data_IF_362109914786
#
_entry.id   IF_362109914786
#
_cell.length_a   1.000
_cell.length_b   1.000
_cell.length_c   1.000
_cell.angle_alpha   90.00
_cell.angle_beta   90.00
_cell.angle_gamma   90.00
#
_symmetry.space_group_name_H-M   'P 1'
#
loop_
_entity.id
_entity.type
_entity.pdbx_description
1 polymer ?
#
# COMPACT_ATOMS: atom_id res chain seq x y z
N UNK A 1 47.58 -25.70 -32.12
CA UNK A 1 48.33 -25.42 -31.01
C UNK A 1 47.36 -24.89 -30.18
N UNK A 2 47.44 -25.65 -28.49
CA UNK A 2 46.84 -25.88 -27.79
C UNK A 2 47.21 -24.17 -26.71
N UNK A 3 46.30 -23.26 -26.64
CA UNK A 3 47.06 -22.50 -25.51
C UNK A 3 46.00 -22.78 -24.23
N UNK A 4 46.33 -23.21 -23.42
CA UNK A 4 45.99 -23.59 -21.82
C UNK A 4 46.18 -21.83 -21.22
N UNK A 5 44.75 -21.65 -20.85
CA UNK A 5 44.45 -20.39 -20.06
C UNK A 5 44.69 -20.42 -18.55
N UNK A 6 46.12 -20.48 -18.06
CA UNK A 6 46.35 -20.27 -16.86
C UNK A 6 45.85 -19.01 -15.78
N UNK A 7 44.72 -19.50 -14.95
CA UNK A 7 43.49 -18.77 -14.20
C UNK A 7 44.77 -17.66 -13.03
N UNK A 8 44.12 -16.29 -12.40
CA UNK A 8 44.64 -15.62 -11.78
C UNK A 8 45.28 -15.89 -10.71
N UNK A 9 46.31 -15.71 -10.45
CA UNK A 9 47.54 -16.27 -9.30
C UNK A 9 47.03 -15.89 -8.09
N UNK A 10 45.95 -17.33 -7.28
CA UNK A 10 45.46 -17.21 -5.84
C UNK A 10 47.12 -16.49 -4.88
N UNK A 11 46.25 -15.43 -4.70
CA UNK A 11 47.11 -14.62 -3.43
C UNK A 11 47.07 -15.20 -2.38
N UNK A 12 47.99 -16.24 -1.90
CA UNK A 12 47.77 -16.41 -0.56
C UNK A 12 47.04 -16.09 0.88
N UNK A 13 46.53 -16.11 1.96
CA UNK A 13 45.73 -16.29 2.87
C UNK A 13 46.52 -14.67 3.66
N UNK A 14 46.53 -13.60 3.04
CA UNK A 14 46.08 -12.14 3.92
C UNK A 14 45.19 -12.12 5.22
N UNK A 15 45.30 -12.42 6.07
CA UNK A 15 44.88 -11.81 7.06
C UNK A 15 43.15 -11.18 7.20
N UNK A 16 42.73 -12.34 7.58
CA UNK A 16 41.01 -12.09 8.63
C UNK A 16 39.85 -11.10 7.95
N UNK A 17 40.23 -10.68 6.78
CA UNK A 17 39.45 -9.77 5.91
C UNK A 17 38.45 -10.88 5.18
N UNK A 18 37.13 -10.73 5.06
CA UNK A 18 36.21 -11.64 4.55
C UNK A 18 36.34 -11.07 3.07
N UNK A 19 36.76 -11.85 2.01
CA UNK A 19 36.73 -11.98 0.83
C UNK A 19 35.72 -11.25 0.46
N UNK A 20 35.70 -10.03 -0.35
CA UNK A 20 34.80 -9.16 -0.90
C UNK A 20 34.10 -9.53 -1.97
N UNK A 21 34.76 -10.34 -2.82
CA UNK A 21 34.19 -11.65 -3.99
C UNK A 21 33.45 -12.85 -3.63
N UNK A 22 33.68 -13.25 -2.36
CA UNK A 22 33.06 -14.76 -1.48
C UNK A 22 31.81 -14.65 -2.63
N UNK A 23 31.23 -13.42 -2.44
CA UNK A 23 29.49 -13.41 -3.05
C UNK A 23 29.39 -13.24 -4.62
N UNK A 24 30.41 -13.05 -5.29
CA UNK A 24 29.92 -13.07 -6.71
C UNK A 24 29.76 -13.90 -7.24
N UNK A 25 28.69 -14.33 -8.24
CA UNK A 25 28.47 -15.47 -8.92
C UNK A 25 29.66 -15.42 -10.04
N UNK A 26 29.22 -16.22 -11.38
CA UNK A 26 30.53 -16.39 -12.38
C UNK A 26 30.58 -15.63 -13.57
N UNK A 27 29.30 -14.58 -12.95
CA UNK A 27 28.86 -13.37 -13.83
C UNK A 27 29.16 -12.29 -13.22
N UNK A 28 29.67 -12.36 -12.19
CA UNK A 28 30.01 -10.48 -11.35
C UNK A 28 29.11 -10.32 -10.56
N UNK A 29 27.44 -11.24 -10.60
CA UNK A 29 26.59 -10.95 -10.21
C UNK A 29 26.46 -11.03 -8.65
N UNK A 30 26.13 -10.29 -7.15
CA UNK A 30 25.66 -10.81 -6.23
C UNK A 30 25.05 -11.65 -6.15
N UNK A 31 25.40 -12.97 -5.49
CA UNK A 31 25.09 -14.01 -4.74
C UNK A 31 24.78 -13.98 -3.30
N UNK A 32 25.48 -13.35 -2.55
CA UNK A 32 25.33 -13.37 -1.48
C UNK A 32 23.60 -12.57 -0.63
N UNK A 33 23.49 -12.52 0.69
CA UNK A 33 22.13 -11.96 0.77
C UNK A 33 22.06 -10.52 0.62
N UNK A 34 20.97 -9.89 0.06
CA UNK A 34 20.48 -8.80 -0.18
C UNK A 34 20.70 -7.55 0.46
N UNK A 35 21.06 -6.46 0.35
CA UNK A 35 22.20 -5.70 1.22
C UNK A 35 21.04 -5.02 2.19
N UNK A 36 19.28 -5.26 2.00
CA UNK A 36 18.78 -5.00 3.21
C UNK A 36 19.09 -5.83 4.49
N UNK A 37 19.11 -7.20 4.16
CA UNK A 37 19.40 -7.91 5.13
C UNK A 37 20.73 -7.62 5.49
N UNK A 38 21.88 -7.53 4.81
CA UNK A 38 23.18 -6.92 5.46
C UNK A 38 23.25 -5.91 6.25
N UNK A 39 21.99 -4.76 6.22
CA UNK A 39 21.83 -3.68 7.23
C UNK A 39 21.17 -4.15 8.26
N UNK A 40 20.33 -4.86 8.36
CA UNK A 40 19.67 -5.41 9.54
C UNK A 40 20.70 -5.97 10.26
N UNK A 41 21.60 -7.40 9.60
CA UNK A 41 22.40 -7.95 10.33
C UNK A 41 23.30 -7.37 11.67
N UNK A 42 23.98 -6.26 11.55
CA UNK A 42 25.10 -5.41 12.25
C UNK A 42 24.47 -4.15 13.23
N UNK A 43 24.63 -4.00 13.83
CA UNK A 43 24.25 -2.74 14.65
C UNK A 43 24.69 -1.78 13.94
N UNK A 44 24.10 -0.50 13.93
CA UNK A 44 24.57 0.85 13.51
C UNK A 44 25.72 1.11 14.30
N UNK A 45 26.59 2.13 13.90
CA UNK A 45 27.57 2.92 14.81
C UNK A 45 27.14 3.65 15.54
N UNK A 46 27.76 3.91 16.59
CA UNK A 46 27.35 5.46 16.99
C UNK A 46 27.44 6.80 16.32
N UNK A 47 26.71 7.64 16.30
CA UNK A 47 27.02 8.85 15.83
C UNK A 47 26.87 10.28 16.84
N UNK A 48 27.88 10.15 17.61
CA UNK A 48 27.73 11.25 18.39
C UNK A 48 27.94 12.65 17.72
N UNK A 49 28.47 12.75 16.77
CA UNK A 49 28.40 13.94 15.80
C UNK A 49 27.26 14.22 15.01
N UNK A 50 26.19 13.67 15.46
CA UNK A 50 24.72 13.60 14.48
C UNK A 50 24.10 14.36 15.38
N UNK A 51 23.19 15.98 15.40
CA UNK A 51 22.37 16.15 15.83
C UNK A 51 21.22 15.22 16.09
N UNK A 52 20.80 14.71 14.72
CA UNK A 52 19.71 13.69 14.85
C UNK A 52 19.78 12.63 15.94
N UNK A 53 20.62 12.25 15.80
CA UNK A 53 20.90 10.96 17.38
C UNK A 53 21.48 11.64 18.70
N UNK A 54 21.85 12.54 18.63
CA UNK A 54 22.36 13.01 19.66
C UNK A 54 21.43 13.90 20.48
N UNK A 55 21.05 14.96 19.97
CA UNK A 55 20.06 15.92 20.82
C UNK A 55 18.34 15.59 20.57
N UNK A 56 18.05 15.03 19.48
CA UNK A 56 16.93 14.78 18.87
C UNK A 56 16.28 13.34 19.57
N UNK A 57 15.25 13.45 20.48
CA UNK A 57 14.71 12.12 21.05
C UNK A 57 14.07 11.44 19.94
N UNK A 58 13.66 10.00 19.89
CA UNK A 58 13.05 8.82 19.03
C UNK A 58 12.48 9.18 18.61
N UNK A 59 11.36 9.79 19.69
CA UNK A 59 9.48 10.40 19.11
C UNK A 59 9.75 11.38 18.37
N UNK A 60 10.64 11.95 18.35
CA UNK A 60 10.64 13.03 17.70
C UNK A 60 11.67 12.69 16.11
N UNK A 61 12.51 12.21 16.23
CA UNK A 61 12.89 11.15 15.20
C UNK A 61 12.02 10.62 14.58
N UNK A 62 10.97 9.73 15.00
CA UNK A 62 9.76 9.28 14.57
C UNK A 62 8.69 10.02 13.91
N UNK A 63 8.86 11.22 14.16
CA UNK A 63 7.54 12.09 13.37
C UNK A 63 8.48 13.02 12.64
N UNK A 64 9.87 12.65 12.27
CA UNK A 64 10.32 13.79 11.93
C UNK A 64 10.82 12.34 9.92
N UNK A 65 11.31 11.14 10.27
CA UNK A 65 10.74 10.18 9.90
C UNK A 65 9.60 9.68 8.98
N UNK A 66 8.35 9.69 9.93
CA UNK A 66 7.22 9.60 9.06
C UNK A 66 6.78 10.15 8.14
N UNK A 67 7.18 11.39 8.31
CA UNK A 67 7.17 12.91 7.25
C UNK A 67 7.98 12.60 5.84
N UNK A 68 9.22 12.19 5.91
CA UNK A 68 9.90 12.46 5.44
C UNK A 68 9.65 10.86 4.48
N UNK A 69 9.00 10.05 4.80
CA UNK A 69 8.85 8.70 4.11
C UNK A 69 7.43 8.31 3.97
N UNK A 70 5.97 9.18 4.24
CA UNK A 70 4.74 9.97 3.58
C UNK A 70 4.88 9.08 2.35
N UNK A 71 4.05 8.46 1.64
CA UNK A 71 3.45 8.47 0.18
C UNK A 71 2.59 9.37 -0.15
N UNK A 72 2.96 9.51 -1.43
CA UNK A 72 2.20 10.88 -1.88
C UNK A 72 2.67 10.52 -3.72
N UNK A 73 0.89 10.77 -4.25
CA UNK A 73 1.00 10.83 -5.99
C UNK A 73 2.36 11.48 -6.31
N UNK A 74 3.01 10.61 -7.80
CA UNK A 74 4.11 11.13 -8.26
C UNK A 74 3.44 12.22 -9.09
N UNK A 75 4.26 13.84 -8.34
CA UNK A 75 4.31 14.82 -9.25
C UNK A 75 4.70 14.52 -10.97
N UNK A 76 5.36 14.08 -11.37
CA UNK A 76 6.04 14.01 -12.69
C UNK A 76 4.41 13.91 -13.59
N UNK A 77 4.88 14.58 -14.63
CA UNK A 77 3.82 14.76 -15.60
C UNK A 77 3.51 13.61 -16.66
N UNK A 78 5.28 12.63 -16.72
CA UNK A 78 5.11 11.57 -17.49
C UNK A 78 4.60 10.55 -16.54
N UNK A 79 4.29 10.83 -15.18
CA UNK A 79 3.90 9.83 -14.54
C UNK A 79 2.23 9.80 -14.71
N UNK A 80 1.58 10.79 -14.95
CA UNK A 80 0.35 10.82 -14.87
C UNK A 80 -0.49 9.41 -15.64
N UNK A 81 -1.88 9.51 -14.71
CA UNK A 81 -2.24 8.70 -15.83
C UNK A 81 -3.77 9.11 -16.56
N UNK A 82 -3.50 8.39 -18.08
CA UNK A 82 -4.02 9.00 -18.82
C UNK A 82 -5.47 9.39 -18.16
N UNK A 83 -6.83 10.58 -18.88
CA UNK A 83 -7.72 11.05 -18.30
C UNK A 83 -8.39 10.31 -18.84
N UNK A 84 -8.30 9.88 -19.95
CA UNK A 84 -9.46 8.58 -20.32
C UNK A 84 -9.02 7.00 -19.85
N UNK A 85 -7.91 6.90 -19.13
CA UNK A 85 -7.80 5.62 -18.37
C UNK A 85 -9.63 4.81 -17.59
N UNK A 86 -9.58 4.03 -17.12
CA UNK A 86 -10.92 3.69 -16.58
C UNK A 86 -9.96 3.56 -14.98
N UNK A 87 -8.99 3.39 -14.69
CA UNK A 87 -8.46 3.78 -13.76
C UNK A 87 -7.95 5.07 -12.44
N UNK A 88 -7.80 5.88 -13.57
CA UNK A 88 -7.70 7.58 -13.45
C UNK A 88 -9.34 8.20 -13.08
N UNK A 89 -8.93 9.29 -11.68
CA UNK A 89 -9.77 9.66 -10.96
C UNK A 89 -9.26 10.89 -10.33
N UNK A 90 -10.10 12.03 -9.71
CA UNK A 90 -9.44 13.24 -9.10
C UNK A 90 -8.95 12.87 -7.76
N UNK A 91 -8.89 11.52 -7.08
CA UNK A 91 -8.50 11.18 -5.77
C UNK A 91 -7.30 10.22 -6.35
N UNK A 92 -7.05 9.87 -7.21
CA UNK A 92 -6.12 8.92 -7.75
C UNK A 92 -5.96 9.14 -9.29
N UNK A 93 -4.83 9.89 -9.32
CA UNK A 93 -4.10 10.37 -10.49
C UNK A 93 -2.98 10.00 -11.53
N UNK A 94 -2.45 9.68 -10.19
CA UNK A 94 -0.62 8.81 -11.07
C UNK A 94 -0.63 7.88 -9.24
N UNK A 95 0.13 7.20 -10.27
CA UNK A 95 0.70 5.81 -9.14
C UNK A 95 1.49 6.40 -7.80
N UNK A 96 1.35 6.38 -6.48
CA UNK A 96 1.60 6.42 -5.31
C UNK A 96 3.14 5.92 -5.07
N UNK A 97 4.10 6.77 -4.70
CA UNK A 97 5.36 6.77 -4.59
C UNK A 97 5.97 7.12 -2.93
N UNK A 98 6.68 6.71 -2.80
CA UNK A 98 7.86 6.73 -1.06
C UNK A 98 9.31 7.67 -1.66
N UNK A 99 9.42 8.37 -0.72
CA UNK A 99 11.17 8.88 -1.35
C UNK A 99 11.72 7.93 -0.42
N UNK A 100 12.47 6.66 -0.77
CA UNK A 100 13.44 6.06 -0.14
C UNK A 100 14.79 6.47 0.26
N UNK A 101 15.12 7.89 -0.47
CA UNK A 101 16.28 8.17 -0.12
C UNK A 101 16.86 8.08 1.30
N UNK A 102 15.69 8.34 2.23
CA UNK A 102 16.23 8.79 3.99
C UNK A 102 16.74 7.51 4.10
N UNK A 103 16.11 5.76 3.13
CA UNK A 103 16.28 4.91 3.77
C UNK A 103 18.36 4.22 3.61
N UNK A 104 18.85 5.37 2.77
CA UNK A 104 20.09 4.99 2.00
C UNK A 104 21.16 5.92 2.62
N UNK A 105 20.46 6.92 3.61
CA UNK A 105 21.41 8.01 4.75
C UNK A 105 22.15 7.26 5.58
N UNK A 106 22.02 6.35 6.28
CA UNK A 106 23.24 6.21 7.23
C UNK A 106 22.14 4.58 8.07
N UNK A 107 22.67 3.25 8.48
CA UNK A 107 22.29 2.15 9.03
C UNK A 107 21.45 2.56 10.07
N UNK A 108 21.79 3.54 10.95
CA UNK A 108 20.75 4.11 12.36
C UNK A 108 19.17 3.96 12.02
N UNK A 109 19.69 5.02 10.54
CA UNK A 109 18.14 5.52 10.08
C UNK A 109 17.57 4.57 9.53
N UNK A 110 18.00 3.41 8.43
CA UNK A 110 17.47 2.50 8.08
C UNK A 110 17.09 1.37 9.30
N UNK A 111 17.36 1.17 10.14
CA UNK A 111 17.26 0.46 11.44
C UNK A 111 16.07 1.01 12.02
N UNK A 112 15.59 2.07 12.33
CA UNK A 112 14.76 2.65 12.49
C UNK A 112 13.39 2.90 12.02
N UNK A 113 13.50 2.82 10.07
CA UNK A 113 12.57 3.47 9.66
C UNK A 113 12.56 1.98 8.45
N UNK A 114 13.09 1.15 8.09
CA UNK A 114 12.86 0.43 6.98
C UNK A 114 11.46 -0.06 6.44
N UNK A 115 10.65 -0.20 7.69
CA UNK A 115 9.29 -0.78 7.47
C UNK A 115 8.74 0.28 6.91
N UNK A 116 8.73 1.44 7.59
CA UNK A 116 7.81 2.56 7.52
C UNK A 116 7.44 3.17 5.55
N UNK A 117 8.25 2.57 4.94
CA UNK A 117 7.49 3.11 3.75
C UNK A 117 6.14 1.82 3.33
N UNK A 118 6.42 0.96 4.16
CA UNK A 118 5.21 0.00 3.81
C UNK A 118 4.27 0.59 4.94
N UNK A 119 3.77 0.65 6.27
CA UNK A 119 3.45 1.10 7.28
C UNK A 119 2.37 2.25 7.14
N UNK A 120 3.00 2.91 6.64
CA UNK A 120 2.69 4.94 5.94
C UNK A 120 2.43 4.75 4.76
N UNK A 121 1.98 3.98 3.75
CA UNK A 121 2.06 3.92 2.56
C UNK A 121 0.36 3.46 2.66
N UNK A 122 -0.62 4.37 1.93
CA UNK A 122 -2.19 4.24 1.79
C UNK A 122 -2.08 2.21 0.84
N UNK A 123 -2.14 1.30 1.45
CA UNK A 123 -2.37 0.08 0.76
C UNK A 123 -3.68 0.15 -0.05
N UNK A 124 -3.11 -0.17 -1.48
CA UNK A 124 -4.27 0.38 -2.41
C UNK A 124 -4.33 -0.91 -3.34
N UNK A 125 -5.29 -1.49 -2.99
CA UNK A 125 -5.84 -2.85 -3.94
C UNK A 125 -6.57 -3.23 -5.23
N UNK A 126 -6.72 -3.44 -5.89
CA UNK A 126 -7.66 -3.70 -7.16
C UNK A 126 -7.81 -5.28 -7.80
N UNK A 127 -8.80 -5.50 -6.97
CA UNK A 127 -9.85 -6.48 -7.21
C UNK A 127 -11.03 -6.13 -8.27
N UNK A 128 -10.27 -6.64 -9.32
CA UNK A 128 -11.39 -6.32 -10.79
C UNK A 128 -9.92 -7.14 -11.58
N UNK A 129 -10.08 -7.25 -12.80
CA UNK A 129 -9.58 -7.91 -13.71
C UNK A 129 -8.31 -7.32 -14.07
N UNK A 130 -7.15 -7.52 -14.62
CA UNK A 130 -5.68 -6.68 -14.74
C UNK A 130 -6.02 -5.59 -16.13
N UNK A 131 -6.81 -5.54 -16.83
CA UNK A 131 -7.02 -4.70 -17.83
C UNK A 131 -8.08 -3.16 -17.45
N UNK A 132 -8.52 -3.56 -15.87
CA UNK A 132 -9.18 -2.34 -15.40
C UNK A 132 -7.90 -1.76 -14.13
N UNK A 133 -7.22 -2.07 -13.80
CA UNK A 133 -5.89 -1.56 -12.75
C UNK A 133 -4.90 -0.90 -13.67
N UNK A 134 -4.38 0.24 -12.76
CA UNK A 134 -2.81 0.71 -13.76
C UNK A 134 -1.84 -0.17 -14.49
N UNK A 135 -1.62 -0.17 -15.25
CA UNK A 135 -0.48 -0.81 -15.87
C UNK A 135 0.90 -1.63 -15.35
N UNK A 136 1.54 -1.03 -14.03
CA UNK A 136 2.20 -0.87 -12.96
C UNK A 136 1.40 -2.08 -11.84
N UNK A 137 0.43 -1.87 -11.52
CA UNK A 137 -0.33 -2.86 -10.92
C UNK A 137 -0.46 -4.10 -10.98
N UNK A 138 0.00 -4.73 -10.80
CA UNK A 138 -0.18 -6.72 -10.91
C UNK A 138 -1.08 -7.30 -9.95
N UNK A 139 -2.49 -7.51 -10.40
CA UNK A 139 -3.52 -7.76 -9.86
C UNK A 139 -3.26 -9.51 -9.08
N UNK A 140 -2.85 -9.86 -10.38
CA UNK A 140 -2.48 -11.58 -9.41
C UNK A 140 -1.82 -11.97 -8.27
N UNK A 141 -0.63 -10.81 -8.57
CA UNK A 141 0.37 -11.22 -7.81
C UNK A 141 0.17 -10.27 -6.40
N UNK A 142 -0.76 -9.11 -6.49
CA UNK A 142 -0.26 -8.46 -5.16
C UNK A 142 -0.82 -9.23 -4.09
N UNK A 143 -1.64 -9.93 -3.86
CA UNK A 143 -2.25 -10.50 -2.43
C UNK A 143 -0.80 -11.34 -2.05
N UNK A 144 0.40 -12.03 -3.21
CA UNK A 144 1.66 -12.85 -2.35
C UNK A 144 2.34 -11.49 -2.13
N UNK A 145 2.72 -10.91 -3.32
CA UNK A 145 3.52 -9.65 -2.81
C UNK A 145 3.25 -9.27 -1.30
N UNK A 146 2.13 -8.69 -0.63
CA UNK A 146 1.39 -8.27 0.43
C UNK A 146 1.96 -9.02 1.13
N UNK A 147 1.32 -10.36 1.29
CA UNK A 147 2.32 -11.56 1.90
C UNK A 147 3.11 -11.70 2.44
N UNK A 148 4.31 -11.66 1.51
CA UNK A 148 5.66 -11.78 1.52
C UNK A 148 6.48 -10.43 2.11
N UNK A 149 5.71 -9.24 1.90
CA UNK A 149 6.09 -8.14 2.80
C UNK A 149 5.48 -7.99 4.60
N UNK A 150 4.76 -8.44 4.93
CA UNK A 150 4.07 -8.68 6.08
C UNK A 150 4.73 -9.62 6.83
N UNK A 151 5.18 -10.76 6.19
CA UNK A 151 5.69 -11.60 6.92
C UNK A 151 7.33 -11.72 6.90
N UNK A 152 7.97 -10.66 6.52
CA UNK A 152 9.08 -10.38 6.50
C UNK A 152 9.20 -8.80 7.88
N UNK A 153 8.09 -8.42 7.81
CA UNK A 153 8.20 -7.15 9.13
C UNK A 153 7.45 -7.93 10.09
N UNK A 154 7.15 -8.79 10.44
CA UNK A 154 6.33 -9.59 11.63
C UNK A 154 7.82 -10.03 11.96
N UNK A 155 8.62 -11.07 10.91
CA UNK A 155 10.13 -11.70 11.31
C UNK A 155 10.71 -10.35 11.98
N UNK A 156 11.28 -9.45 11.08
CA UNK A 156 12.11 -8.80 11.49
C UNK A 156 12.46 -7.46 12.07
N UNK A 157 10.59 -7.08 12.17
CA UNK A 157 10.21 -5.96 13.19
C UNK A 157 9.98 -6.52 14.81
N UNK A 158 10.31 -7.60 14.85
CA UNK A 158 8.95 -8.58 16.06
C UNK A 158 7.76 -8.32 16.26
N UNK A 159 6.80 -7.34 15.47
CA UNK A 159 5.49 -6.72 15.41
C UNK A 159 4.47 -7.90 14.92
N UNK A 160 3.40 -8.32 16.09
CA UNK A 160 2.84 -9.44 15.38
C UNK A 160 1.47 -8.60 14.74
N UNK A 161 1.38 -8.09 15.04
CA UNK A 161 -0.23 -6.82 14.30
C UNK A 161 0.78 -5.32 13.67
N UNK A 162 0.92 -5.24 12.28
CA UNK A 162 1.04 -4.28 11.91
C UNK A 162 0.25 -3.46 11.66
N UNK A 163 0.19 -2.43 12.03
CA UNK A 163 -0.41 -0.62 11.96
C UNK A 163 -0.24 -0.06 10.33
N UNK A 164 -1.27 -0.34 9.73
CA UNK A 164 -1.50 0.92 8.82
C UNK A 164 -2.15 2.11 8.97
N UNK A 165 -2.25 2.88 8.64
CA UNK A 165 -2.64 4.03 8.42
C UNK A 165 -4.70 3.91 7.68
N UNK A 166 -4.11 3.62 6.35
CA UNK A 166 -5.32 2.96 5.51
C UNK A 166 -5.38 2.20 4.06
N UNK A 167 -6.68 1.33 3.96
CA UNK A 167 -6.84 0.77 3.09
C UNK A 167 -7.82 0.68 1.95
N UNK A 168 -7.19 0.54 0.23
CA UNK A 168 -8.17 1.26 -0.17
C UNK A 168 -8.53 0.04 -1.40
N UNK A 169 -9.54 -0.30 -1.26
CA UNK A 169 -10.18 -0.99 -2.69
C UNK A 169 -10.76 -0.48 -3.82
N UNK A 170 -10.33 -0.97 -5.07
CA UNK A 170 -10.69 -0.36 -6.11
C UNK A 170 -11.83 -1.79 -6.51
N UNK A 171 -12.86 -2.24 -6.57
CA UNK A 171 -13.43 -3.26 -6.96
C UNK A 171 -14.55 -3.16 -8.20
N UNK A 172 -15.31 -4.03 -8.67
CA UNK A 172 -16.28 -4.02 -9.68
C UNK A 172 -16.98 -4.64 -8.56
N UNK A 173 -18.81 -4.33 -9.14
CA UNK A 173 -20.14 -4.71 -7.78
C UNK A 173 -20.43 -6.19 -8.05
N UNK A 174 -19.88 -7.05 -8.12
CA UNK A 174 -19.22 -8.48 -8.86
C UNK A 174 -18.12 -9.02 -7.67
N UNK A 175 -17.38 -8.19 -7.11
CA UNK A 175 -16.39 -8.80 -6.46
C UNK A 175 -16.33 -8.19 -5.56
N UNK A 176 -17.19 -7.63 -4.87
CA UNK A 176 -17.36 -7.00 -3.62
C UNK A 176 -17.09 -7.77 -2.24
N UNK A 177 -17.62 -9.25 -2.23
CA UNK A 177 -17.51 -10.45 -1.63
C UNK A 177 -16.62 -10.51 -1.83
N UNK A 178 -15.42 -10.63 -2.54
CA UNK A 178 -13.48 -10.74 -2.85
C UNK A 178 -13.00 -9.48 -1.63
N UNK A 179 -13.72 -8.68 -1.08
CA UNK A 179 -12.64 -7.44 -0.34
C UNK A 179 -13.07 -8.43 1.14
N UNK A 180 -13.84 -8.72 1.85
CA UNK A 180 -13.82 -9.37 2.44
C UNK A 180 -13.04 -11.00 2.79
N UNK A 181 -12.90 -11.43 1.85
CA UNK A 181 -12.40 -12.61 1.48
C UNK A 181 -10.86 -12.04 1.44
N UNK A 182 -10.18 -11.30 1.02
CA UNK A 182 -8.89 -10.44 0.72
C UNK A 182 -8.48 -9.97 2.42
N UNK A 183 -9.50 -9.51 3.06
CA UNK A 183 -9.16 -9.23 4.22
C UNK A 183 -9.19 -10.52 5.40
N UNK A 184 -9.57 -11.08 5.29
CA UNK A 184 -9.58 -12.73 6.10
C UNK A 184 -8.24 -13.40 5.83
N UNK A 185 -7.43 -13.11 4.66
CA UNK A 185 -6.62 -13.30 4.62
C UNK A 185 -5.11 -12.81 5.09
N UNK A 186 -5.53 -11.51 5.80
CA UNK A 186 -4.50 -10.53 6.29
C UNK A 186 -5.30 -10.07 7.74
N UNK A 187 -5.45 -11.27 8.44
CA UNK A 187 -5.71 -10.92 10.09
C UNK A 187 -4.74 -10.12 10.66
N UNK A 188 -3.33 -9.82 10.50
CA UNK A 188 -2.52 -9.37 10.90
C UNK A 188 -2.73 -7.65 10.99
N UNK A 189 -3.37 -7.10 10.03
CA UNK A 189 -3.38 -5.68 9.69
C UNK A 189 -4.25 -5.30 10.26
N UNK A 190 -4.09 -4.14 10.95
CA UNK A 190 -4.54 -3.28 11.88
C UNK A 190 -4.61 -1.99 10.75
N UNK A 191 -5.36 -1.10 10.41
CA UNK A 191 -5.90 0.17 9.66
C UNK A 191 -6.80 0.90 10.79
N UNK A 192 -6.93 1.97 10.20
CA UNK A 192 -7.64 2.81 10.83
C UNK A 192 -8.98 3.50 9.76
N UNK A 193 -8.50 3.10 8.56
CA UNK A 193 -9.71 3.93 7.55
C UNK A 193 -9.63 2.58 6.15
N UNK A 194 -10.61 2.32 5.80
CA UNK A 194 -10.98 2.02 4.80
C UNK A 194 -11.93 2.22 3.75
N UNK A 195 -10.95 2.28 2.30
CA UNK A 195 -11.89 2.73 1.29
C UNK A 195 -12.01 1.62 0.24
N UNK A 196 -13.25 2.06 0.07
CA UNK A 196 -13.80 0.89 -1.07
C UNK A 196 -14.94 1.96 -2.34
N UNK A 197 -13.78 2.00 -3.85
CA UNK A 197 -14.25 2.52 -4.74
C UNK A 197 -15.03 1.58 -5.48
N UNK A 198 -16.29 2.18 -6.04
CA UNK A 198 -16.84 1.64 -7.13
C UNK A 198 -17.27 2.66 -8.26
N UNK A 199 -16.02 2.05 -9.63
CA UNK A 199 -16.37 3.55 -10.73
C UNK A 199 -17.45 2.84 -12.04
N UNK A 200 -17.82 4.12 -12.11
CA UNK A 200 -18.67 4.02 -13.25
C UNK A 200 -19.11 3.00 -14.03
N UNK A 201 -17.83 2.18 -14.56
CA UNK A 201 -17.76 1.06 -15.55
C UNK A 201 -18.08 -0.35 -14.42
N UNK A 202 -18.04 0.21 -13.16
CA UNK A 202 -18.28 -1.06 -12.23
C UNK A 202 -19.54 -1.37 -11.46
N UNK A 203 -20.07 -1.19 -11.93
CA UNK A 203 -22.08 -1.19 -11.68
C UNK A 203 -22.25 -2.29 -12.66
N UNK A 204 -23.32 -3.05 -12.25
CA UNK A 204 -23.80 -4.09 -13.10
C UNK A 204 -24.52 -3.88 -14.20
N UNK A 205 -23.73 -4.51 -14.82
CA UNK A 205 -24.58 -4.42 -16.75
C UNK A 205 -24.60 -2.59 -17.03
N UNK A 206 -23.60 -2.07 -16.69
CA UNK A 206 -23.21 -0.74 -17.10
C UNK A 206 -23.43 -0.39 -18.54
N UNK A 207 -22.56 -1.33 -18.94
CA UNK A 207 -21.95 -1.52 -20.90
C UNK A 207 -23.84 -1.33 -21.18
N UNK A 208 -24.78 -2.05 -20.68
CA UNK A 208 -26.13 -2.16 -21.27
C UNK A 208 -27.05 -1.09 -20.69
N UNK A 209 -26.62 0.16 -19.95
CA UNK A 209 -27.06 1.04 -19.45
C UNK A 209 -27.98 0.58 -18.57
N UNK A 210 -28.03 -0.21 -17.96
CA UNK A 210 -29.18 -0.22 -16.84
C UNK A 210 -29.17 0.54 -15.31
N UNK A 211 -29.97 0.81 -15.23
CA UNK A 211 -30.04 1.23 -13.65
C UNK A 211 -29.39 1.00 -12.68
N UNK A 212 -28.81 2.18 -12.09
CA UNK A 212 -27.52 2.15 -11.39
C UNK A 212 -28.10 1.36 -10.10
N UNK A 213 -28.01 0.23 -9.04
CA UNK A 213 -28.46 -0.24 -8.02
C UNK A 213 -26.91 -0.61 -7.16
N UNK A 214 -26.86 -0.31 -5.83
CA UNK A 214 -25.91 -1.15 -5.06
C UNK A 214 -26.81 -1.69 -3.73
N UNK A 215 -26.76 -3.18 -4.12
CA UNK A 215 -27.48 -3.75 -2.90
C UNK A 215 -25.98 -3.93 -1.66
N UNK A 216 -26.77 -4.56 -0.42
CA UNK A 216 -26.05 -4.30 0.80
C UNK A 216 -25.27 -5.97 1.05
N UNK A 217 -25.90 -6.64 0.55
CA UNK A 217 -25.57 -8.19 1.11
C UNK A 217 -24.22 -8.94 1.53
N UNK A 218 -23.34 -7.58 0.87
CA UNK A 218 -21.77 -8.24 1.49
C UNK A 218 -21.34 -7.54 2.55
N UNK A 219 -22.31 -6.51 3.33
CA UNK A 219 -22.01 -5.84 4.10
C UNK A 219 -21.78 -6.81 5.54
N UNK A 220 -22.47 -7.68 5.91
CA UNK A 220 -22.22 -8.66 6.96
C UNK A 220 -20.95 -9.50 6.73
N UNK A 221 -20.50 -10.32 5.75
CA UNK A 221 -19.41 -10.40 5.38
C UNK A 221 -18.13 -9.59 5.69
N UNK A 222 -18.46 -8.36 4.64
CA UNK A 222 -17.12 -7.64 5.23
C UNK A 222 -16.80 -6.87 6.62
N UNK A 223 -17.55 -6.94 7.51
CA UNK A 223 -17.91 -6.60 9.05
C UNK A 223 -17.55 -7.67 9.69
N UNK A 224 -17.30 -8.71 9.10
CA UNK A 224 -17.02 -10.14 10.13
C UNK A 224 -15.17 -9.96 9.98
N UNK A 225 -14.84 -9.39 8.89
CA UNK A 225 -13.24 -9.17 8.70
C UNK A 225 -12.37 -7.88 8.78
N UNK A 226 -13.48 -6.61 9.61
CA UNK A 226 -13.25 -5.71 9.72
C UNK A 226 -11.82 -5.87 11.18
N UNK A 227 -11.06 -4.77 11.54
CA UNK A 227 -10.50 -4.84 12.71
C UNK A 227 -10.87 -4.11 13.86
N UNK A 228 -10.51 -4.57 15.09
CA UNK A 228 -11.01 -3.05 16.25
C UNK A 228 -10.46 -2.25 15.86
N UNK A 229 -9.34 -1.53 14.69
CA UNK A 229 -8.83 -0.33 14.87
C UNK A 229 -9.61 0.46 13.80
N UNK A 230 -10.34 -0.12 13.57
CA UNK A 230 -11.40 0.63 12.11
C UNK A 230 -12.24 1.84 13.09
N UNK A 231 -11.67 3.20 12.40
CA UNK A 231 -12.86 3.95 12.78
C UNK A 231 -13.39 4.63 11.40
N UNK A 232 -13.15 4.51 10.72
CA UNK A 232 -13.48 4.73 8.97
C UNK A 232 -14.20 4.08 8.05
N UNK A 233 -15.47 3.90 7.45
CA UNK A 233 -15.54 2.88 6.16
C UNK A 233 -15.76 3.86 5.21
N UNK A 234 -15.37 4.13 4.08
CA UNK A 234 -15.41 5.37 2.95
C UNK A 234 -15.84 4.46 1.96
N UNK A 235 -17.12 4.45 1.24
CA UNK A 235 -17.34 4.13 0.20
C UNK A 235 -17.64 5.14 -1.01
N UNK A 236 -16.70 5.47 -1.84
CA UNK A 236 -16.29 6.49 -3.14
C UNK A 236 -17.66 5.63 -4.15
N UNK A 237 -17.90 6.23 -5.19
CA UNK A 237 -19.09 6.20 -6.25
C UNK A 237 -18.38 7.10 -7.42
N UNK A 238 -18.49 6.71 -8.47
CA UNK A 238 -18.59 7.42 -9.48
C UNK A 238 -19.51 7.00 -10.31
N UNK A 239 -19.81 8.10 -11.49
CA UNK A 239 -21.25 7.77 -12.44
C UNK A 239 -21.19 9.30 -13.24
N UNK A 240 -21.50 9.06 -14.80
CA UNK A 240 -22.00 9.66 -15.23
C UNK A 240 -22.73 10.69 -15.45
N UNK A 241 -22.79 12.34 -15.28
CA UNK A 241 -23.50 13.26 -15.52
C UNK A 241 -24.66 12.94 -15.08
N UNK A 242 -25.14 12.22 -16.51
CA UNK A 242 -27.04 11.56 -16.81
C UNK A 242 -27.51 10.83 -15.95
N UNK A 243 -26.74 10.07 -14.94
CA UNK A 243 -26.93 9.18 -14.17
C UNK A 243 -26.81 10.08 -12.66
N UNK A 244 -26.39 10.81 -12.36
CA UNK A 244 -26.05 11.68 -11.05
C UNK A 244 -27.20 11.41 -10.25
N UNK A 245 -28.58 11.95 -10.43
CA UNK A 245 -30.11 11.53 -9.86
C UNK A 245 -29.92 10.35 -8.96
N UNK A 246 -30.04 8.90 -9.65
CA UNK A 246 -29.89 8.03 -9.44
C UNK A 246 -28.53 7.42 -8.11
N UNK A 247 -27.57 7.81 -8.44
CA UNK A 247 -26.44 7.70 -7.81
C UNK A 247 -26.33 8.40 -6.40
N UNK A 248 -27.39 9.80 -6.09
CA UNK A 248 -27.62 10.36 -5.24
C UNK A 248 -28.59 9.72 -4.07
N UNK A 249 -29.85 9.27 -5.19
CA UNK A 249 -30.65 8.47 -4.44
C UNK A 249 -30.13 7.14 -3.65
N UNK A 250 -29.07 6.64 -4.49
CA UNK A 250 -28.49 5.32 -3.90
C UNK A 250 -27.26 5.51 -2.44
N UNK A 251 -26.88 6.98 -2.59
CA UNK A 251 -26.24 7.08 -1.56
C UNK A 251 -26.73 7.63 -0.50
N UNK A 252 -28.17 8.36 -0.43
CA UNK A 252 -29.32 8.69 0.43
C UNK A 252 -29.54 7.59 0.94
N UNK A 253 -29.97 6.37 0.35
CA UNK A 253 -30.36 5.52 1.02
C UNK A 253 -29.19 4.32 1.24
N UNK A 254 -28.29 4.15 1.09
CA UNK A 254 -26.83 3.70 1.59
C UNK A 254 -26.41 4.76 3.21
N UNK A 255 -26.90 6.01 3.60
CA UNK A 255 -26.79 6.67 4.37
C UNK A 255 -27.85 6.81 5.79
N UNK A 256 -28.93 6.18 5.30
CA UNK A 256 -29.87 6.16 6.06
C UNK A 256 -30.45 4.52 6.62
N UNK A 257 -29.48 3.69 5.70
CA UNK A 257 -30.02 1.89 5.94
C UNK A 257 -28.75 1.11 6.26
N UNK A 258 -27.66 1.90 5.68
CA UNK A 258 -26.38 0.91 6.38
C UNK A 258 -25.83 1.21 7.23
N UNK A 259 -25.07 0.24 7.81
CA UNK A 259 -24.21 0.26 9.27
C UNK A 259 -23.19 -0.36 9.40
N UNK A 260 -22.24 0.00 9.55
CA UNK A 260 -20.87 -1.38 9.72
C UNK A 260 -20.48 -1.39 10.76
N UNK A 261 -20.07 -2.75 11.09
CA UNK A 261 -19.46 -3.01 12.74
C UNK A 261 -18.18 -4.19 12.69
N UNK A 262 -17.41 -3.21 13.20
CA UNK A 262 -16.11 -3.96 13.72
C UNK A 262 -15.94 -5.16 14.14
N UNK A 263 -15.12 -5.87 13.98
CA UNK A 263 -14.99 -7.47 14.46
C UNK A 263 -15.02 -7.24 16.51
N UNK A 264 -14.69 -6.02 17.30
CA UNK A 264 -15.06 -6.58 18.04
C UNK A 264 -16.53 -5.65 18.51
N UNK A 265 -16.90 -5.32 17.48
CA UNK A 265 -18.99 -5.07 18.09
C UNK A 265 -19.11 -3.20 17.78
N UNK A 266 -18.19 -2.54 17.62
CA UNK A 266 -18.28 -1.47 17.48
C UNK A 266 -18.77 -0.52 16.07
N UNK A 267 -20.14 -0.09 16.28
CA UNK A 267 -21.01 0.47 15.04
C UNK A 267 -20.64 1.58 15.04
N UNK A 268 -20.49 1.59 13.12
CA UNK A 268 -20.21 2.57 12.33
C UNK A 268 -21.43 2.96 11.49
N UNK A 269 -21.25 4.44 11.34
CA UNK A 269 -22.80 4.98 11.12
C UNK A 269 -22.31 6.11 9.78
N UNK A 270 -23.18 6.12 8.78
CA UNK A 270 -23.10 7.35 7.97
C UNK A 270 -22.75 8.72 8.58
N UNK A 271 -21.74 9.43 8.31
CA UNK A 271 -21.51 10.63 9.10
C UNK A 271 -23.00 11.81 8.27
N UNK A 272 -23.80 12.18 9.43
CA UNK A 272 -24.51 12.67 8.88
C UNK A 272 -24.36 14.23 8.84
N UNK A 273 -22.95 14.70 9.14
CA UNK A 273 -22.53 15.83 9.25
C UNK A 273 -22.19 16.79 7.94
N UNK A 274 -21.78 15.75 6.79
CA UNK A 274 -21.62 16.44 5.43
C UNK A 274 -22.52 16.91 4.75
N UNK A 275 -22.98 18.16 4.67
CA UNK A 275 -23.47 18.45 3.33
C UNK A 275 -22.29 17.77 1.99
N UNK A 276 -22.72 17.13 1.33
CA UNK A 276 -22.27 16.86 0.26
C UNK A 276 -21.34 17.48 -0.28
N UNK A 277 -20.43 17.07 -0.53
CA UNK A 277 -19.14 18.13 -1.54
C UNK A 277 -19.41 17.67 -3.12
N UNK A 278 -20.49 18.87 -3.74
CA UNK A 278 -20.69 19.53 -4.18
C UNK A 278 -19.85 19.48 -5.30
N UNK A 279 -19.40 18.93 -6.64
CA UNK A 279 -18.29 19.49 -7.53
C UNK A 279 -18.33 20.28 -7.60
N UNK A 280 -17.36 21.44 -7.50
CA UNK A 280 -16.74 22.58 -7.80
C UNK A 280 -16.25 22.16 -9.03
N UNK A 281 -17.11 22.31 -10.03
CA UNK A 281 -16.94 22.60 -11.08
C UNK A 281 -16.23 23.52 -11.68
N UNK A 282 -15.04 23.89 -11.27
CA UNK A 282 -14.24 25.26 -11.87
C UNK A 282 -14.50 25.41 -13.42
N UNK A 283 -14.65 25.89 -14.14
CA UNK A 283 -14.57 26.46 -15.80
C UNK A 283 -13.54 26.61 -16.11
#
# INVERSE_FOLDING_TARGET
MSSVFDGPPQLGPALGFPNPFAHLDKTGAWSGPPLHQRLSSKPAREQPDCPLFQSCPAEIRSQIFSLALLDYEDPAEARQYSKNACWTRPSYSAPRRTDIALLQTCRAVYQETWFLPFTLKQQTHWITSQDRAPPEYRVYNAKRDLRQTVDKIKREHEEKVIGLDSIRFFTQMCNLESVAEFLAQFPDLAFRRVFITIRHTDFWYWEDDEPLRFACHWIPGFCRELPATVREVTIEMETVRRKSTQLDDIAHQMAQRWHFRTKDGEALFADSTAKGHGAEARG
#
